data_IF_888785833875
#
_entry.id   IF_888785833875
#
_cell.length_a   1.000
_cell.length_b   1.000
_cell.length_c   1.000
_cell.angle_alpha   90.00
_cell.angle_beta   90.00
_cell.angle_gamma   90.00
#
_symmetry.space_group_name_H-M   'P 1'
#
loop_
_entity.id
_entity.type
_entity.pdbx_description
1 polymer ?
#
# COMPACT_ATOMS: atom_id res chain seq x y z
N UNK A 1 -5.87 14.45 -18.68
CA UNK A 1 -4.85 12.73 -18.58
C UNK A 1 -3.64 13.65 -18.26
N UNK A 2 -2.83 13.53 -16.71
CA UNK A 2 -1.85 14.12 -16.24
C UNK A 2 -0.57 13.37 -16.87
N UNK A 3 0.39 13.54 -17.97
CA UNK A 3 1.53 13.58 -18.35
C UNK A 3 2.89 13.39 -17.45
N UNK A 4 2.95 12.01 -17.13
CA UNK A 4 3.98 11.87 -16.25
C UNK A 4 5.31 12.19 -16.76
N UNK A 5 5.93 13.82 -16.55
CA UNK A 5 7.27 13.74 -17.31
C UNK A 5 8.92 13.49 -16.08
N UNK A 6 8.72 12.35 -16.29
CA UNK A 6 9.82 11.55 -15.39
C UNK A 6 11.32 11.93 -16.33
N UNK A 7 12.37 12.50 -15.49
CA UNK A 7 13.72 12.72 -16.73
C UNK A 7 14.58 11.58 -16.68
N UNK A 8 14.33 10.68 -15.76
CA UNK A 8 15.40 9.56 -15.48
C UNK A 8 15.22 8.03 -15.82
N UNK A 9 16.00 7.21 -17.02
CA UNK A 9 16.07 5.85 -17.09
C UNK A 9 16.35 4.99 -15.94
N UNK A 10 15.64 4.83 -14.98
CA UNK A 10 16.20 3.93 -13.77
C UNK A 10 14.84 2.95 -13.69
N UNK A 11 15.50 1.68 -13.61
CA UNK A 11 14.36 0.57 -13.50
C UNK A 11 12.60 0.64 -13.03
N UNK A 12 13.09 1.59 -12.15
CA UNK A 12 12.33 2.39 -11.19
C UNK A 12 11.34 3.97 -12.08
N UNK A 13 12.11 4.30 -12.68
CA UNK A 13 10.71 5.29 -13.16
C UNK A 13 10.53 4.99 -14.78
N UNK A 14 10.93 3.67 -15.21
CA UNK A 14 10.58 2.82 -15.93
C UNK A 14 9.27 1.75 -16.23
N UNK A 15 9.12 1.64 -14.63
CA UNK A 15 8.35 0.91 -13.92
C UNK A 15 6.60 1.80 -14.08
N UNK A 16 7.26 2.77 -13.39
CA UNK A 16 6.23 4.11 -12.79
C UNK A 16 5.71 4.57 -14.31
N UNK A 17 6.16 4.61 -15.84
CA UNK A 17 5.67 4.91 -17.04
C UNK A 17 4.84 3.88 -17.33
N UNK A 18 5.03 2.91 -17.43
CA UNK A 18 4.97 1.46 -17.80
C UNK A 18 3.29 1.20 -16.89
N UNK A 19 2.91 1.65 -15.78
CA UNK A 19 2.04 1.54 -14.63
C UNK A 19 1.87 2.81 -14.24
N UNK A 20 1.05 3.63 -14.74
CA UNK A 20 0.43 4.99 -14.08
C UNK A 20 -0.46 4.93 -13.55
N UNK A 21 -1.61 4.18 -13.90
CA UNK A 21 -2.32 3.99 -12.77
C UNK A 21 -2.16 3.64 -11.67
N UNK A 22 -1.06 2.54 -11.26
CA UNK A 22 -0.84 2.24 -10.10
C UNK A 22 -0.27 3.24 -9.07
N UNK A 23 1.08 3.72 -9.99
CA UNK A 23 1.48 4.61 -9.63
C UNK A 23 0.40 6.17 -8.99
N UNK A 24 -0.78 6.70 -9.83
CA UNK A 24 -0.90 8.14 -9.67
C UNK A 24 -2.07 7.37 -8.08
N UNK A 25 -2.86 6.06 -8.24
CA UNK A 25 -3.35 5.46 -6.86
C UNK A 25 -2.31 5.81 -5.43
N UNK A 26 -1.40 5.46 -5.55
CA UNK A 26 -0.57 5.51 -4.76
C UNK A 26 -0.22 7.39 -4.14
N UNK A 27 -0.04 7.74 -5.48
CA UNK A 27 0.13 9.39 -5.12
C UNK A 27 -1.00 10.00 -4.81
N UNK A 28 -2.07 9.75 -4.71
CA UNK A 28 -3.45 10.23 -4.36
C UNK A 28 -4.01 9.74 -3.01
N UNK A 29 -3.63 8.78 -2.49
CA UNK A 29 -3.44 8.11 -1.42
C UNK A 29 -2.59 9.04 -0.50
N UNK A 30 -1.08 9.01 -1.07
CA UNK A 30 -0.09 10.24 0.17
C UNK A 30 -0.98 11.69 -0.11
N UNK A 31 -1.14 11.75 -0.62
CA UNK A 31 -1.46 13.52 -1.48
C UNK A 31 -3.01 13.56 -0.37
N UNK A 32 -4.29 12.32 -0.22
CA UNK A 32 -5.26 12.70 0.63
C UNK A 32 -4.79 12.61 2.31
N UNK A 33 -3.90 12.07 2.76
CA UNK A 33 -2.99 11.88 3.76
C UNK A 33 -2.39 12.92 4.33
N UNK A 34 -1.99 13.89 3.51
CA UNK A 34 -0.83 15.03 3.50
C UNK A 34 -1.97 16.17 3.68
N UNK A 35 -3.10 16.13 3.17
CA UNK A 35 -4.17 16.59 3.39
C UNK A 35 -5.43 16.90 4.17
N UNK A 36 -5.31 15.50 4.96
CA UNK A 36 -5.88 15.40 6.32
C UNK A 36 -7.03 15.05 5.46
N UNK A 37 -7.71 14.30 4.15
CA UNK A 37 -8.92 14.14 3.09
C UNK A 37 -8.65 12.52 3.84
N UNK A 38 -7.78 11.71 4.14
CA UNK A 38 -7.83 10.42 4.55
C UNK A 38 -7.00 10.45 5.90
N UNK A 39 -7.90 9.32 6.54
CA UNK A 39 -6.95 9.19 8.00
C UNK A 39 -6.74 7.87 8.24
N UNK A 40 -5.63 7.79 8.42
CA UNK A 40 -5.11 6.49 8.81
C UNK A 40 -5.47 5.65 9.72
N UNK A 41 -6.31 4.47 9.36
CA UNK A 41 -7.26 4.10 10.76
C UNK A 41 -6.28 2.56 11.09
N UNK A 42 -6.28 2.37 12.25
CA UNK A 42 -6.15 0.68 12.85
C UNK A 42 -6.95 -0.56 11.81
N UNK A 43 -5.67 -1.04 11.69
CA UNK A 43 -5.52 -2.77 11.20
C UNK A 43 -6.92 -2.96 11.80
N UNK A 44 -8.01 -3.12 10.32
CA UNK A 44 -9.54 -3.37 10.45
C UNK A 44 -9.80 -5.23 10.96
N UNK A 45 -8.62 -5.90 11.03
CA UNK A 45 -8.83 -7.48 11.90
C UNK A 45 -7.86 -6.92 13.05
N UNK A 46 -6.77 -6.66 13.45
CA UNK A 46 -6.24 -6.56 14.69
C UNK A 46 -5.96 -5.13 15.61
N UNK A 47 -6.11 -4.42 15.00
CA UNK A 47 -6.16 -3.35 15.57
C UNK A 47 -4.74 -2.09 15.54
N UNK A 48 -3.97 -2.89 14.64
CA UNK A 48 -2.53 -2.29 14.73
C UNK A 48 -2.15 -1.20 14.17
N UNK A 49 -1.39 -0.32 14.95
CA UNK A 49 -1.49 1.22 14.26
C UNK A 49 -0.42 0.74 12.73
N UNK A 50 0.33 -0.03 12.83
CA UNK A 50 1.30 0.16 11.83
C UNK A 50 0.63 -0.73 10.87
N UNK A 51 -0.11 0.37 9.93
CA UNK A 51 -0.98 -0.05 8.71
C UNK A 51 -0.18 0.35 7.06
N UNK A 52 -0.94 -0.81 6.42
CA UNK A 52 -0.81 -0.53 4.75
C UNK A 52 -1.71 0.05 3.85
N UNK A 53 -1.73 0.64 3.09
CA UNK A 53 -3.66 1.18 2.44
C UNK A 53 -3.19 0.05 1.37
N UNK A 54 -4.17 -0.77 1.75
CA UNK A 54 -5.03 -2.27 0.71
C UNK A 54 -5.94 -1.07 -0.65
N UNK A 55 -5.70 -1.77 -1.94
CA UNK A 55 -6.15 -1.32 -2.66
C UNK A 55 -7.09 -2.61 -3.24
N UNK A 56 -8.37 -2.42 -3.16
CA UNK A 56 -9.24 -3.39 -3.51
C UNK A 56 -9.59 -3.39 -4.93
N UNK A 57 -10.03 -1.95 -5.49
CA UNK A 57 -10.21 -1.57 -6.96
C UNK A 57 -9.08 -0.13 -6.92
N UNK A 58 -8.20 -0.51 -7.97
CA UNK A 58 -7.09 0.31 -8.42
C UNK A 58 -7.80 2.05 -8.95
N UNK A 59 -9.25 1.53 -9.41
CA UNK A 59 -9.62 2.89 -10.06
C UNK A 59 -10.43 3.58 -9.33
N UNK A 60 -10.08 3.22 -7.88
CA UNK A 60 -10.47 4.34 -6.58
C UNK A 60 -9.87 4.18 -5.64
N UNK A 61 -8.34 5.48 -5.82
CA UNK A 61 -7.11 5.28 -5.21
C UNK A 61 -7.67 5.90 -4.06
N UNK A 62 -8.66 6.60 -3.14
CA UNK A 62 -9.06 6.96 -2.06
C UNK A 62 -9.66 5.74 -1.30
N UNK A 63 -10.33 4.84 -1.71
CA UNK A 63 -10.94 3.80 -1.59
C UNK A 63 -9.82 2.89 -1.12
N UNK A 64 -9.13 2.84 0.09
CA UNK A 64 -8.17 1.69 0.55
C UNK A 64 -8.75 1.24 1.91
N UNK A 65 -8.43 0.11 2.18
CA UNK A 65 -8.35 -0.43 3.56
C UNK A 65 -6.94 -0.52 4.08
N UNK A 66 -7.13 -0.54 5.56
CA UNK A 66 -6.12 -0.28 6.08
C UNK A 66 -5.74 -1.76 7.21
N UNK A 67 -4.88 -2.16 6.56
CA UNK A 67 -4.44 -3.59 6.83
C UNK A 67 -2.87 -3.32 7.23
N UNK A 68 -2.63 -4.22 8.64
CA UNK A 68 -1.25 -4.49 8.95
C UNK A 68 -0.60 -5.01 7.76
N UNK A 69 0.80 -4.99 8.03
CA UNK A 69 1.64 -6.07 6.75
C UNK A 69 1.29 -7.23 6.78
N UNK A 70 0.84 -7.95 8.02
CA UNK A 70 0.28 -9.54 8.29
C UNK A 70 -0.62 -9.79 7.28
N UNK A 71 -1.39 -8.98 7.58
CA UNK A 71 -3.08 -9.31 6.95
C UNK A 71 -3.35 -8.60 5.97
N UNK A 72 -2.11 -7.36 5.04
CA UNK A 72 -2.13 -6.98 3.66
C UNK A 72 -1.34 -8.32 3.83
N UNK A 73 -0.23 -9.04 3.70
CA UNK A 73 0.32 -9.81 2.97
C UNK A 73 -0.49 -11.12 2.67
N UNK A 74 -1.32 -11.82 3.92
CA UNK A 74 -2.64 -12.75 4.13
C UNK A 74 -3.52 -12.63 3.21
N UNK A 75 -4.19 -11.54 2.92
CA UNK A 75 -4.81 -11.32 2.11
C UNK A 75 -5.11 -11.32 0.42
N UNK A 76 -3.31 -10.86 0.03
CA UNK A 76 -3.14 -11.40 -1.26
C UNK A 76 -2.16 -12.66 -1.32
N UNK A 77 -2.06 -13.24 -0.41
CA UNK A 77 -1.38 -15.15 -0.39
C UNK A 77 -2.40 -15.86 -0.77
N UNK A 78 -3.40 -15.89 0.15
CA UNK A 78 -4.60 -16.99 -0.14
C UNK A 78 -5.60 -16.46 0.70
N UNK A 79 -7.21 -16.67 -0.14
CA UNK A 79 -8.50 -16.10 0.76
C UNK A 79 -8.71 -17.56 1.45
N UNK A 80 -8.01 -17.87 2.15
CA UNK A 80 -8.33 -18.93 3.13
C UNK A 80 -6.69 -19.25 4.23
N UNK A 81 -7.17 -19.40 5.41
CA UNK A 81 -6.64 -19.49 6.55
C UNK A 81 -5.32 -20.50 6.58
N UNK A 82 -4.31 -19.96 6.83
CA UNK A 82 -3.34 -20.61 7.50
C UNK A 82 -2.61 -19.57 8.67
N UNK A 83 -3.10 -20.13 9.95
CA UNK A 83 -2.70 -19.93 10.97
C UNK A 83 -0.66 -20.34 10.94
N UNK A 84 -0.08 -19.73 11.50
CA UNK A 84 1.21 -20.43 12.47
C UNK A 84 2.65 -19.49 12.04
N UNK A 85 3.09 -18.27 13.07
CA UNK A 85 4.60 -18.59 13.31
C UNK A 85 5.83 -17.94 12.33
N UNK A 86 6.23 -17.07 12.22
CA UNK A 86 7.51 -16.63 12.87
C UNK A 86 8.03 -14.99 13.40
N UNK A 87 7.69 -15.34 15.01
CA UNK A 87 8.58 -13.89 14.98
C UNK A 87 10.15 -13.67 14.72
N UNK A 88 11.02 -12.95 14.36
CA UNK A 88 11.96 -12.69 14.37
C UNK A 88 12.29 -10.80 14.77
N UNK A 89 12.63 -10.88 15.76
CA UNK A 89 13.32 -9.44 15.89
C UNK A 89 14.92 -9.96 15.29
N UNK A 90 15.82 -9.04 14.63
CA UNK A 90 17.35 -9.21 14.51
C UNK A 90 17.50 -7.80 15.10
N UNK A 91 17.38 -7.39 15.76
CA UNK A 91 18.57 -6.52 16.46
C UNK A 91 19.86 -6.80 16.21
N UNK A 92 20.88 -5.72 15.26
CA UNK A 92 21.80 -5.93 15.41
C UNK A 92 22.54 -4.76 15.61
N UNK A 93 23.36 -4.59 16.37
CA UNK A 93 24.73 -4.13 17.04
C UNK A 93 25.32 -3.15 16.22
#
# INVERSE_FOLDING_TARGET
MTELKLKTDTRQANWRRANPDRYLSHVAVQKALTQGKLVKGPCEVCGSRIVDAHHDDYSKPLTVRWLCRRHHSRLHAGGEDMFCEKGQAHEHR
#
